data_IF_344385567602
#
_entry.id   IF_344385567602
#
_cell.length_a   1.000
_cell.length_b   1.000
_cell.length_c   1.000
_cell.angle_alpha   90.00
_cell.angle_beta   90.00
_cell.angle_gamma   90.00
#
_symmetry.space_group_name_H-M   'P 1'
#
loop_
_entity.id
_entity.type
_entity.pdbx_description
1 polymer ?
#
# COMPACT_ATOMS: atom_id res chain seq x y z
N UNK A 1 -5.62 -6.67 -8.28
CA UNK A 1 -6.55 -5.86 -7.62
C UNK A 1 -5.69 -4.81 -6.58
N UNK A 2 -4.85 -3.76 -6.43
CA UNK A 2 -3.85 -3.11 -5.59
C UNK A 2 -4.46 -2.82 -4.70
N UNK A 3 -3.94 -2.37 -3.63
CA UNK A 3 -4.16 -1.43 -2.65
C UNK A 3 -2.89 -0.39 -2.42
N UNK A 4 -2.92 0.70 -2.70
CA UNK A 4 -1.52 1.18 -2.46
C UNK A 4 -2.08 1.69 -1.00
N UNK A 5 -0.54 2.04 0.18
CA UNK A 5 -0.85 2.55 1.73
C UNK A 5 0.75 3.86 1.37
N UNK A 6 0.10 4.85 2.13
CA UNK A 6 0.45 5.86 1.98
C UNK A 6 1.50 5.59 3.49
N UNK A 7 2.65 6.05 2.82
CA UNK A 7 3.64 5.23 3.83
C UNK A 7 4.67 6.97 4.30
N UNK A 8 4.49 8.25 4.48
CA UNK A 8 5.33 8.71 5.24
C UNK A 8 5.75 8.82 6.23
N UNK A 9 5.09 8.37 7.17
CA UNK A 9 5.87 8.03 8.62
C UNK A 9 4.77 7.44 9.42
N UNK A 10 5.83 6.18 10.14
CA UNK A 10 4.79 5.29 11.11
C UNK A 10 4.96 3.60 10.80
N UNK A 11 4.31 2.55 11.42
CA UNK A 11 4.36 1.52 11.14
C UNK A 11 3.14 0.94 10.08
N UNK A 12 3.80 0.70 8.83
CA UNK A 12 2.84 0.25 7.99
C UNK A 12 2.64 -1.01 7.80
N UNK A 13 3.73 -1.95 7.54
CA UNK A 13 3.91 -3.29 8.02
C UNK A 13 2.56 -3.87 8.46
N UNK A 14 1.96 -3.33 9.69
CA UNK A 14 0.72 -4.05 10.23
C UNK A 14 -0.62 -4.03 9.28
N UNK A 15 -0.42 -2.92 8.91
CA UNK A 15 -1.59 -2.91 7.40
C UNK A 15 -1.43 -3.42 6.28
N UNK A 16 -0.13 -4.44 5.63
CA UNK A 16 0.00 -4.88 4.59
C UNK A 16 -0.38 -6.23 5.21
N UNK A 17 0.19 -6.35 6.42
CA UNK A 17 -0.18 -7.92 6.68
C UNK A 17 -1.91 -8.12 7.21
N UNK A 18 -2.69 -6.94 7.28
CA UNK A 18 -4.00 -7.47 7.09
C UNK A 18 -4.33 -7.27 5.70
N UNK A 19 -3.79 -6.30 5.27
CA UNK A 19 -4.61 -6.70 3.18
C UNK A 19 -3.87 -7.74 2.92
N UNK A 20 -2.70 -8.18 3.10
CA UNK A 20 -2.07 -9.21 2.82
C UNK A 20 -3.38 -10.88 3.58
N UNK A 21 -3.73 -10.97 4.32
CA UNK A 21 -4.64 -11.82 5.15
C UNK A 21 -6.07 -11.53 4.38
N UNK A 22 -6.14 -10.76 3.79
CA UNK A 22 -7.74 -10.43 3.19
C UNK A 22 -7.43 -10.79 1.71
N UNK A 23 -6.42 -11.30 1.35
CA UNK A 23 -5.88 -11.53 -0.06
C UNK A 23 -5.97 -10.55 -1.19
N UNK A 24 -5.74 -9.26 -0.77
CA UNK A 24 -5.17 -7.87 -1.56
C UNK A 24 -4.00 -7.69 -1.40
N UNK A 25 -3.19 -7.20 -2.84
CA UNK A 25 -1.98 -6.93 -3.08
C UNK A 25 -1.98 -5.87 -2.49
N UNK A 26 -0.65 -5.47 -1.72
CA UNK A 26 -0.66 -3.95 -1.46
C UNK A 26 0.82 -3.55 -1.70
N UNK A 27 0.92 -2.28 -1.67
CA UNK A 27 2.12 -1.69 -1.67
C UNK A 27 2.65 -0.33 -1.08
N UNK A 28 3.63 -0.14 -0.61
CA UNK A 28 3.86 1.42 0.18
C UNK A 28 4.24 2.50 -1.12
N UNK A 29 3.21 3.75 -0.96
CA UNK A 29 3.78 5.05 -1.34
C UNK A 29 4.64 5.84 -0.07
N UNK A 30 6.07 5.92 -0.60
CA UNK A 30 6.45 6.64 0.17
C UNK A 30 7.18 8.14 -0.57
N UNK A 31 6.47 8.05 -1.73
CA UNK A 31 7.24 9.23 -2.58
C UNK A 31 6.66 9.57 -3.96
N UNK A 32 6.47 10.85 -4.46
CA UNK A 32 5.82 11.29 -5.62
C UNK A 32 5.76 10.05 -6.85
N UNK A 33 6.63 9.02 -7.10
CA UNK A 33 6.76 8.15 -8.07
C UNK A 33 6.37 6.96 -8.15
N UNK A 34 5.89 6.96 -6.71
CA UNK A 34 5.18 5.48 -6.04
C UNK A 34 3.76 5.62 -5.93
N UNK A 35 3.06 7.01 -7.25
CA UNK A 35 2.01 6.76 -7.19
C UNK A 35 1.78 6.82 -9.29
N UNK A 36 3.13 6.66 -9.58
CA UNK A 36 3.05 6.14 -11.01
C UNK A 36 2.39 4.73 -11.28
N UNK A 37 2.81 4.38 -10.16
CA UNK A 37 2.14 2.47 -9.72
C UNK A 37 0.42 2.54 -10.12
N UNK A 38 0.09 1.84 -11.31
CA UNK A 38 -1.21 1.60 -11.12
C UNK A 38 -1.82 0.91 -9.88
N UNK A 39 -3.10 1.71 -9.16
CA UNK A 39 -3.26 0.96 -7.92
C UNK A 39 -4.91 0.91 -8.60
N UNK A 40 -5.81 0.06 -7.59
CA UNK A 40 -7.81 0.55 -7.75
C UNK A 40 -8.00 1.20 -6.12
N UNK A 41 -7.14 1.12 -5.13
CA UNK A 41 -7.31 1.71 -3.80
C UNK A 41 -6.27 2.29 -3.13
N UNK A 42 -6.81 3.21 -2.18
CA UNK A 42 -5.67 4.11 -1.05
C UNK A 42 -6.18 3.66 0.27
#
# INVERSE_FOLDING_TARGET
MAVAVLALQGAFAEHEKILSKLGADSFEIRQKKDLDRSFDRL
#
